data_IF_564578340612
#
_entry.id   IF_564578340612
#
_cell.length_a   1.000
_cell.length_b   1.000
_cell.length_c   1.000
_cell.angle_alpha   90.00
_cell.angle_beta   90.00
_cell.angle_gamma   90.00
#
_symmetry.space_group_name_H-M   'P 1'
#
loop_
_entity.id
_entity.type
_entity.pdbx_description
1 polymer ?
#
# COMPACT_ATOMS: atom_id res chain seq x y z
N UNK A 1 -12.53 20.60 -34.14
CA UNK A 1 -10.90 20.19 -33.44
C UNK A 1 -12.00 19.38 -31.81
N UNK A 2 -11.82 18.32 -32.43
CA UNK A 2 -12.26 17.15 -31.18
C UNK A 2 -11.90 17.25 -29.63
N UNK A 3 -12.32 17.95 -28.88
CA UNK A 3 -11.82 18.28 -27.29
C UNK A 3 -11.47 17.13 -27.11
N UNK A 4 -9.97 16.72 -26.79
CA UNK A 4 -9.76 15.81 -25.73
C UNK A 4 -10.69 15.58 -24.51
N UNK A 5 -11.50 15.28 -24.16
CA UNK A 5 -11.96 14.73 -22.89
C UNK A 5 -10.78 14.60 -22.05
N UNK A 6 -10.77 14.88 -21.01
CA UNK A 6 -10.36 14.20 -20.16
C UNK A 6 -10.63 13.28 -19.81
N UNK A 7 -10.56 11.90 -19.72
CA UNK A 7 -11.11 10.73 -19.51
C UNK A 7 -10.86 11.01 -17.91
N UNK A 8 -12.12 11.20 -17.20
CA UNK A 8 -11.89 10.61 -16.15
C UNK A 8 -11.33 9.29 -15.56
N UNK A 9 -10.38 9.53 -15.15
CA UNK A 9 -9.36 8.77 -14.57
C UNK A 9 -10.35 7.50 -13.78
N UNK A 10 -10.53 6.10 -13.47
CA UNK A 10 -11.05 5.60 -12.99
C UNK A 10 -10.05 6.46 -11.18
N UNK A 11 -11.52 6.48 -10.82
CA UNK A 11 -11.07 6.92 -9.41
C UNK A 11 -10.20 5.77 -8.03
N UNK A 12 -10.84 4.79 -8.59
CA UNK A 12 -10.19 4.02 -7.26
C UNK A 12 -8.76 3.49 -7.74
N UNK A 13 -8.58 3.30 -9.21
CA UNK A 13 -7.18 3.28 -10.47
C UNK A 13 -6.27 4.76 -9.52
N UNK A 14 -6.89 5.83 -9.41
CA UNK A 14 -5.97 6.96 -9.13
C UNK A 14 -6.04 6.95 -7.38
N UNK A 15 -6.76 6.37 -6.62
CA UNK A 15 -6.80 6.13 -5.12
C UNK A 15 -5.30 4.77 -4.85
N UNK A 16 -5.75 3.91 -5.77
CA UNK A 16 -4.43 2.88 -5.54
C UNK A 16 -3.55 3.59 -5.75
N UNK A 17 -3.15 4.22 -6.87
CA UNK A 17 -1.54 5.25 -7.67
C UNK A 17 -0.96 5.64 -6.13
N UNK A 18 -2.13 6.56 -5.84
CA UNK A 18 -1.83 7.36 -4.66
C UNK A 18 -1.11 6.67 -3.39
N UNK A 19 -2.03 5.81 -2.96
CA UNK A 19 -1.29 4.44 -1.66
C UNK A 19 -0.19 3.69 -1.79
N UNK A 20 -0.47 3.79 -3.56
CA UNK A 20 0.95 2.95 -3.90
C UNK A 20 2.37 3.68 -3.66
N UNK A 21 2.21 5.01 -4.29
CA UNK A 21 3.06 6.01 -3.91
C UNK A 21 3.35 6.65 -2.57
N UNK A 22 2.39 6.67 -1.72
CA UNK A 22 2.83 6.93 -0.02
C UNK A 22 3.61 6.07 0.60
N UNK A 23 3.31 4.79 0.39
CA UNK A 23 4.33 3.41 0.70
C UNK A 23 5.46 3.28 0.35
N UNK A 24 5.49 3.48 -0.96
CA UNK A 24 7.27 4.10 -1.66
C UNK A 24 8.25 4.56 -1.04
N UNK A 25 7.34 6.14 -0.91
CA UNK A 25 7.82 7.54 -0.23
C UNK A 25 8.20 6.92 1.14
N UNK A 26 7.44 6.42 2.57
CA UNK A 26 7.83 5.93 3.67
C UNK A 26 8.74 4.67 3.31
N UNK A 27 8.52 4.14 2.52
CA UNK A 27 10.09 2.83 2.25
C UNK A 27 11.39 3.41 2.21
N UNK A 28 11.09 4.70 1.52
CA UNK A 28 12.57 5.31 0.98
C UNK A 28 12.52 6.53 2.24
N UNK A 29 11.79 7.15 3.02
CA UNK A 29 12.23 7.65 4.23
C UNK A 29 13.05 6.76 5.13
N UNK A 30 12.35 5.17 5.76
CA UNK A 30 12.80 4.50 6.26
C UNK A 30 14.52 4.15 6.06
N UNK A 31 14.67 4.13 4.79
CA UNK A 31 16.34 3.64 4.52
C UNK A 31 16.81 4.37 4.39
N UNK A 32 16.48 6.24 3.98
CA UNK A 32 16.93 7.43 3.92
C UNK A 32 16.61 8.68 5.03
N UNK A 33 17.05 8.16 5.92
CA UNK A 33 16.74 8.89 7.04
C UNK A 33 16.66 10.80 7.38
N UNK A 34 17.66 10.97 6.60
CA UNK A 34 18.14 12.41 6.20
C UNK A 34 17.37 13.03 4.93
N UNK A 35 17.04 12.54 4.21
CA UNK A 35 16.08 12.73 3.05
C UNK A 35 15.77 14.15 3.05
N UNK A 36 15.87 14.77 2.24
CA UNK A 36 15.07 16.51 2.30
C UNK A 36 13.74 16.27 1.70
N UNK A 37 13.12 17.49 1.30
CA UNK A 37 11.76 16.64 0.24
C UNK A 37 12.16 17.48 -0.80
N UNK A 38 13.72 17.64 -1.63
CA UNK A 38 14.02 17.23 -2.83
C UNK A 38 14.17 15.74 -2.90
N UNK A 39 15.06 15.47 -2.69
CA UNK A 39 15.08 13.96 -2.45
C UNK A 39 14.15 13.10 -2.81
N UNK A 40 13.29 13.16 -2.00
CA UNK A 40 11.76 13.00 -1.70
C UNK A 40 10.91 12.87 -3.79
N UNK A 41 11.25 14.33 -3.61
CA UNK A 41 10.74 14.77 -5.36
C UNK A 41 11.46 14.21 -6.21
N UNK A 42 12.70 13.91 -6.73
CA UNK A 42 13.42 13.23 -6.90
C UNK A 42 13.12 11.89 -7.04
N UNK A 43 12.76 10.90 -6.17
CA UNK A 43 12.83 9.80 -6.06
C UNK A 43 11.44 9.32 -6.66
N UNK A 44 10.16 10.28 -6.02
CA UNK A 44 9.26 10.12 -7.15
C UNK A 44 8.68 10.44 -8.64
N UNK A 45 9.33 11.28 -8.80
CA UNK A 45 9.64 11.55 -9.94
C UNK A 45 10.14 10.71 -11.16
N UNK A 46 11.32 9.67 -10.67
CA UNK A 46 12.56 8.66 -11.29
C UNK A 46 11.07 7.68 -11.11
N UNK A 47 10.37 6.96 -10.28
CA UNK A 47 10.13 6.28 -9.99
C UNK A 47 8.59 5.88 -10.41
N UNK A 48 8.07 6.98 -10.21
CA UNK A 48 6.62 7.31 -10.85
C UNK A 48 5.98 6.39 -11.59
N UNK A 49 6.59 5.91 -13.22
CA UNK A 49 6.51 4.85 -14.38
C UNK A 49 6.25 3.53 -13.45
N UNK A 50 7.34 3.15 -12.63
CA UNK A 50 7.21 2.20 -12.05
C UNK A 50 6.23 1.51 -10.95
N UNK A 51 6.24 3.05 -10.05
CA UNK A 51 4.92 2.98 -9.52
C UNK A 51 3.43 2.44 -9.92
N UNK A 52 3.00 3.25 -11.19
CA UNK A 52 1.79 3.37 -11.99
C UNK A 52 1.67 1.84 -12.38
N UNK A 53 3.11 1.38 -12.95
CA UNK A 53 3.07 0.03 -13.98
C UNK A 53 2.52 -0.97 -12.85
N UNK A 54 3.29 -0.94 -11.99
CA UNK A 54 3.43 -2.18 -10.61
C UNK A 54 1.64 -1.88 -9.86
N UNK A 55 1.29 -0.70 -9.66
CA UNK A 55 -0.12 -0.96 -9.06
C UNK A 55 -0.84 -0.81 -10.12
N UNK A 56 -1.15 -1.09 -11.61
CA UNK A 56 -2.12 -1.62 -12.27
C UNK A 56 -2.04 -3.40 -12.74
N UNK A 57 -0.61 -3.62 -12.23
CA UNK A 57 -0.20 -5.26 -12.21
C UNK A 57 -1.47 -5.62 -11.11
N UNK A 58 -0.76 -4.94 -10.26
CA UNK A 58 -1.57 -5.99 -9.09
C UNK A 58 -3.01 -5.44 -8.63
N UNK A 59 -3.20 -4.69 -9.11
CA UNK A 59 -4.90 -4.26 -9.85
C UNK A 59 -5.72 -5.64 -10.44
N UNK A 60 -4.54 -5.91 -11.33
CA UNK A 60 -4.92 -6.90 -12.41
C UNK A 60 -4.55 -8.21 -12.04
N UNK A 61 -4.07 -8.58 -11.07
CA UNK A 61 -3.83 -9.66 -10.74
C UNK A 61 -4.74 -10.10 -9.56
N UNK A 62 -5.12 -9.33 -9.07
CA UNK A 62 -6.08 -9.31 -7.66
C UNK A 62 -7.91 -9.66 -7.77
N UNK A 63 -7.95 -10.79 -8.68
CA UNK A 63 -9.18 -10.55 -8.21
C UNK A 63 -9.75 -12.52 -9.10
N UNK A 64 -9.09 -13.65 -9.15
CA UNK A 64 -9.08 -15.58 -9.28
C UNK A 64 -8.13 -15.99 -9.12
N UNK A 65 -7.62 -16.09 -7.55
CA UNK A 65 -6.92 -17.31 -7.39
C UNK A 65 -8.01 -18.00 -6.23
N UNK A 66 -9.16 -18.72 -6.46
CA UNK A 66 -9.54 -19.24 -4.70
C UNK A 66 -8.29 -19.90 -3.99
N UNK A 67 -8.13 -19.23 -2.59
CA UNK A 67 -7.33 -19.98 -1.37
C UNK A 67 -6.90 -21.59 -2.33
N UNK A 68 -5.73 -21.39 -2.57
CA UNK A 68 -5.41 -23.25 -2.60
C UNK A 68 -5.74 -23.72 -1.36
N UNK A 69 -7.02 -24.44 -1.25
CA UNK A 69 -7.68 -25.69 -0.48
C UNK A 69 -6.37 -26.53 -0.29
N UNK A 70 -5.82 -26.39 0.57
CA UNK A 70 -4.48 -27.22 0.69
C UNK A 70 -5.40 -28.27 1.06
N UNK A 71 -4.53 -29.50 0.45
CA UNK A 71 -5.17 -31.00 0.38
C UNK A 71 -4.81 -32.04 2.03
N UNK A 72 -5.94 -31.79 2.44
CA UNK A 72 -5.60 -31.71 4.05
C UNK A 72 -4.63 -33.04 4.31
N UNK A 73 -4.17 -32.69 5.64
CA UNK A 73 -3.96 -33.74 6.08
C UNK A 73 -4.04 -33.60 7.88
N UNK A 74 -4.60 -33.70 8.59
CA UNK A 74 -5.50 -33.40 9.39
C UNK A 74 -4.77 -33.20 11.03
N UNK A 75 -5.30 -32.44 12.08
CA UNK A 75 -4.51 -32.89 13.39
C UNK A 75 -4.55 -31.23 14.32
N UNK A 76 -5.49 -31.08 15.17
CA UNK A 76 -5.53 -30.53 16.50
C UNK A 76 -6.25 -29.05 16.20
N UNK A 77 -7.20 -28.12 16.50
CA UNK A 77 -7.07 -27.28 17.07
C UNK A 77 -6.83 -27.53 18.66
N UNK A 78 -6.79 -26.68 19.78
CA UNK A 78 -6.40 -24.92 19.35
C UNK A 78 -4.88 -24.34 20.15
N UNK A 79 -4.96 -23.23 19.59
CA UNK A 79 -4.19 -21.95 20.61
C UNK A 79 -4.43 -20.47 20.19
N UNK A 80 -5.17 -19.97 20.83
CA UNK A 80 -5.47 -18.46 20.55
C UNK A 80 -4.37 -17.69 20.87
N UNK A 81 -4.22 -17.13 20.24
CA UNK A 81 -3.34 -15.53 20.04
C UNK A 81 -4.38 -14.58 19.68
N UNK A 82 -4.91 -13.77 21.03
CA UNK A 82 -5.64 -12.45 20.28
C UNK A 82 -4.23 -11.87 20.57
N UNK A 83 -3.64 -11.37 19.74
CA UNK A 83 -3.03 -10.04 19.75
C UNK A 83 -3.60 -8.87 19.56
N UNK A 84 -4.05 -8.27 21.33
CA UNK A 84 -4.82 -7.53 21.78
C UNK A 84 -4.46 -5.73 21.35
N UNK A 85 -4.02 -5.66 20.06
CA UNK A 85 -4.09 -3.99 19.76
C UNK A 85 -4.98 -3.14 20.81
N UNK A 86 -5.39 -3.04 21.72
CA UNK A 86 -6.13 -1.82 22.52
C UNK A 86 -4.72 -0.96 22.66
N UNK A 87 -5.37 0.29 21.96
CA UNK A 87 -4.59 1.31 22.43
C UNK A 87 -5.14 1.78 23.70
N UNK A 88 -4.55 2.31 24.50
CA UNK A 88 -4.73 2.84 25.99
C UNK A 88 -4.37 4.03 25.65
N UNK A 89 -5.21 4.50 25.52
CA UNK A 89 -5.27 6.40 25.26
C UNK A 89 -6.13 6.11 27.24
N UNK A 90 -4.65 6.71 28.06
CA UNK A 90 -4.73 6.80 29.07
C UNK A 90 -3.23 7.51 29.58
N UNK A 91 -2.68 8.44 28.83
CA UNK A 91 -1.76 8.72 29.34
C UNK A 91 -1.82 10.36 30.14
N UNK A 92 -1.14 10.20 31.02
CA UNK A 92 -2.12 11.42 31.87
C UNK A 92 -0.87 12.33 32.31
N UNK A 93 0.19 12.24 31.31
CA UNK A 93 1.90 13.01 32.14
C UNK A 93 1.88 14.12 30.89
N UNK A 94 1.05 14.66 30.54
CA UNK A 94 1.58 15.78 29.88
C UNK A 94 1.14 17.35 30.22
N UNK A 95 1.65 17.73 31.14
CA UNK A 95 1.94 19.16 31.85
C UNK A 95 0.57 19.33 32.89
#
# INVERSE_FOLDING_TARGET
>A
MAGKHCRLYDENLVHNIMISTGMSVLEYIRENKYANTDDICEFVEFNARTIIEDTIEQLNTGDDAPPKKEPGNGGHEPEQDSDDWQYNQDDPDYK
#
